data_IF_337858106803
#
_entry.id   IF_337858106803
#
_cell.length_a   1.000
_cell.length_b   1.000
_cell.length_c   1.000
_cell.angle_alpha   90.00
_cell.angle_beta   90.00
_cell.angle_gamma   90.00
#
_symmetry.space_group_name_H-M   'P 1'
#
loop_
_entity.id
_entity.type
_entity.pdbx_description
1 polymer ?
#
# COMPACT_ATOMS: atom_id res chain seq x y z
N UNK A 1 13.75 2.07 31.55
CA UNK A 1 12.55 2.76 30.59
C UNK A 1 11.98 1.67 29.93
N UNK A 2 10.57 2.25 30.10
CA UNK A 2 9.47 1.09 29.63
C UNK A 2 9.02 1.48 28.21
N UNK A 3 8.64 0.16 27.45
CA UNK A 3 9.16 0.12 25.90
C UNK A 3 7.19 -0.40 25.73
N UNK A 4 6.03 0.81 24.94
CA UNK A 4 5.13 0.60 25.10
C UNK A 4 4.76 0.35 23.23
N UNK A 5 4.16 -0.98 22.92
CA UNK A 5 3.45 -0.50 21.50
C UNK A 5 2.50 0.11 21.75
N UNK A 6 2.67 0.78 20.73
CA UNK A 6 1.84 1.86 19.88
C UNK A 6 0.88 1.58 18.85
N UNK A 7 1.24 0.46 18.15
CA UNK A 7 1.00 0.49 16.61
C UNK A 7 1.63 -0.74 16.19
N UNK A 8 0.93 -1.55 15.65
CA UNK A 8 1.44 -2.69 14.40
C UNK A 8 0.88 -2.79 13.28
N UNK A 9 1.84 -3.25 12.24
CA UNK A 9 2.33 -3.19 10.75
C UNK A 9 2.10 -4.43 10.52
N UNK A 10 1.20 -4.61 9.05
CA UNK A 10 1.15 -6.10 8.32
C UNK A 10 3.31 -6.08 7.45
N UNK A 11 3.27 -5.33 7.16
CA UNK A 11 4.75 -5.15 6.29
C UNK A 11 5.53 -4.25 7.01
N UNK A 12 7.10 -4.31 7.28
CA UNK A 12 7.93 -3.94 7.72
C UNK A 12 8.43 -2.67 7.24
N UNK A 13 7.54 -2.38 5.63
CA UNK A 13 7.99 -0.86 4.73
C UNK A 13 6.76 0.07 5.76
N UNK A 14 6.25 -0.46 6.20
CA UNK A 14 5.01 0.64 6.77
C UNK A 14 5.03 0.92 8.31
N UNK A 15 6.24 0.47 9.00
CA UNK A 15 6.64 0.33 10.24
C UNK A 15 7.69 1.49 10.20
N UNK A 16 8.49 1.16 9.06
CA UNK A 16 9.70 2.01 8.97
C UNK A 16 9.46 3.43 8.44
N UNK A 17 8.47 3.68 7.64
CA UNK A 17 7.87 5.07 7.32
C UNK A 17 7.26 5.63 8.79
N UNK A 18 6.36 4.99 9.37
CA UNK A 18 5.75 5.42 10.56
C UNK A 18 6.86 5.31 11.77
N UNK A 19 7.90 5.02 12.03
CA UNK A 19 9.08 5.21 12.47
C UNK A 19 9.77 6.22 11.85
N UNK A 20 10.22 6.64 10.35
CA UNK A 20 10.89 7.86 10.09
C UNK A 20 9.99 9.12 10.46
N UNK A 21 8.81 8.62 10.58
CA UNK A 21 7.78 10.50 10.62
C UNK A 21 7.73 10.45 11.80
N UNK A 22 8.23 9.64 13.22
CA UNK A 22 7.74 9.68 14.72
C UNK A 22 9.49 10.43 14.78
N UNK A 23 10.18 9.85 14.59
CA UNK A 23 11.80 10.02 14.33
C UNK A 23 12.08 11.68 14.37
N UNK A 24 11.02 12.40 13.34
CA UNK A 24 11.14 13.60 12.27
C UNK A 24 10.78 14.78 13.46
N UNK A 25 9.69 14.05 14.54
CA UNK A 25 9.33 14.99 15.30
C UNK A 25 10.34 14.88 16.70
N UNK A 26 11.62 14.00 17.23
CA UNK A 26 12.19 13.69 18.13
C UNK A 26 11.96 12.62 18.87
N UNK A 27 11.16 11.83 18.21
CA UNK A 27 10.20 10.99 19.41
C UNK A 27 10.86 9.54 19.33
N UNK A 28 11.72 8.93 20.38
CA UNK A 28 12.72 7.74 20.02
C UNK A 28 11.61 6.50 19.82
N UNK A 29 11.80 6.00 18.76
CA UNK A 29 11.04 4.54 18.00
C UNK A 29 12.23 3.22 17.89
N UNK A 30 11.21 2.15 18.60
CA UNK A 30 11.86 0.70 18.44
C UNK A 30 10.79 -0.23 17.15
N UNK A 31 11.34 -0.80 16.76
CA UNK A 31 10.40 -2.00 15.81
C UNK A 31 10.92 -2.98 16.17
N UNK A 32 10.27 -3.81 16.87
CA UNK A 32 10.15 -5.50 16.81
C UNK A 32 9.52 -6.40 16.23
N UNK A 33 10.08 -7.39 15.73
CA UNK A 33 10.25 -8.42 14.65
C UNK A 33 10.43 -8.07 12.99
N UNK A 34 10.85 -6.62 12.85
CA UNK A 34 10.95 -6.11 11.41
C UNK A 34 11.43 -7.74 10.65
N UNK A 35 12.78 -7.73 11.13
CA UNK A 35 13.62 -8.47 10.42
C UNK A 35 13.08 -10.10 10.26
N UNK A 36 12.43 -10.48 11.62
CA UNK A 36 11.71 -11.96 11.44
C UNK A 36 10.13 -11.73 10.22
N UNK A 37 9.84 -10.86 9.87
CA UNK A 37 8.54 -10.75 8.91
C UNK A 37 9.15 -10.00 8.06
N UNK A 38 10.67 -9.50 7.43
CA UNK A 38 11.22 -9.72 6.27
C UNK A 38 11.65 -10.91 5.56
N UNK A 39 12.17 -11.97 6.74
CA UNK A 39 12.53 -13.02 6.05
C UNK A 39 11.55 -13.65 5.71
N UNK A 40 9.83 -13.45 6.05
CA UNK A 40 9.26 -14.47 5.81
C UNK A 40 7.85 -14.18 6.08
N UNK A 41 7.46 -13.25 5.66
CA UNK A 41 5.69 -12.43 5.61
C UNK A 41 4.68 -13.68 6.34
N UNK A 42 4.38 -14.63 6.29
CA UNK A 42 3.56 -15.48 6.64
C UNK A 42 3.90 -15.66 8.38
N UNK A 43 4.97 -15.17 8.97
CA UNK A 43 5.28 -15.12 10.76
C UNK A 43 4.25 -13.77 10.67
N UNK A 44 4.19 -12.48 9.96
CA UNK A 44 3.49 -11.44 10.50
C UNK A 44 1.84 -11.46 10.82
N UNK A 45 1.62 -13.17 10.59
CA UNK A 45 0.13 -13.34 11.01
C UNK A 45 0.09 -13.87 12.70
N UNK A 46 1.50 -14.30 12.75
CA UNK A 46 1.95 -15.34 13.93
C UNK A 46 2.48 -14.39 15.18
N UNK A 47 2.97 -13.79 14.70
CA UNK A 47 3.69 -12.80 15.14
C UNK A 47 2.99 -11.29 16.05
N UNK A 48 2.01 -11.28 15.06
CA UNK A 48 0.84 -10.27 15.50
C UNK A 48 1.39 -8.98 14.83
N UNK A 49 2.36 -9.16 14.00
CA UNK A 49 2.59 -7.82 12.90
C UNK A 49 4.12 -7.41 13.30
N UNK A 50 4.38 -6.13 12.65
CA UNK A 50 5.58 -5.52 13.12
C UNK A 50 4.89 -4.48 13.89
N UNK A 51 5.93 -4.61 15.18
CA UNK A 51 5.63 -3.70 16.31
C UNK A 51 6.16 -2.63 16.25
N UNK A 52 5.32 -1.38 16.77
CA UNK A 52 6.32 0.09 16.94
C UNK A 52 5.67 0.22 17.92
N UNK A 53 7.41 0.52 18.97
CA UNK A 53 7.32 0.87 20.20
C UNK A 53 7.88 2.25 20.55
N UNK A 54 7.81 2.57 21.59
CA UNK A 54 8.01 4.02 21.82
C UNK A 54 7.99 4.06 23.09
N UNK A 55 9.15 4.83 24.40
CA UNK A 55 9.06 4.95 25.64
C UNK A 55 7.72 5.62 26.12
N UNK A 56 7.23 5.08 26.94
CA UNK A 56 6.22 5.36 28.29
C UNK A 56 5.71 6.92 28.01
N UNK A 57 6.71 7.82 28.18
CA UNK A 57 7.06 9.40 28.66
C UNK A 57 6.24 9.72 27.05
N UNK A 58 6.15 9.25 25.93
CA UNK A 58 5.66 9.33 24.67
C UNK A 58 4.49 9.30 23.70
N UNK A 59 4.01 7.92 24.51
CA UNK A 59 3.07 7.50 24.45
C UNK A 59 1.64 8.21 24.01
N UNK A 60 1.33 8.97 24.54
CA UNK A 60 0.26 10.16 24.17
C UNK A 60 0.58 10.94 22.63
N UNK A 61 1.74 11.61 22.93
CA UNK A 61 2.28 12.21 21.96
C UNK A 61 2.22 11.44 20.39
N UNK A 62 2.91 10.38 20.54
CA UNK A 62 3.15 9.36 19.13
C UNK A 62 1.66 9.01 18.86
N UNK A 63 0.96 8.51 19.78
CA UNK A 63 -0.22 8.18 19.13
C UNK A 63 -1.02 9.37 18.49
N UNK A 64 -1.27 10.58 18.91
CA UNK A 64 -2.03 11.99 18.83
C UNK A 64 -1.12 12.23 17.05
N UNK A 65 0.10 11.67 17.09
CA UNK A 65 0.49 12.17 15.56
C UNK A 65 0.50 11.31 14.63
N UNK A 66 0.24 10.00 14.79
CA UNK A 66 -0.04 8.48 14.15
C UNK A 66 -2.16 8.72 13.72
N UNK A 67 -2.67 9.28 14.50
CA UNK A 67 -4.06 9.63 13.82
C UNK A 67 -4.34 10.68 13.50
N UNK A 68 -3.38 11.68 13.21
CA UNK A 68 -3.00 12.73 12.21
C UNK A 68 -3.54 12.32 11.04
N UNK A 69 -4.48 11.86 10.22
CA UNK A 69 -5.02 11.70 8.84
C UNK A 69 -4.21 12.94 7.70
N UNK A 70 -3.32 12.62 7.10
CA UNK A 70 -2.79 12.99 6.14
C UNK A 70 -3.79 13.05 4.64
N UNK A 71 -4.75 12.46 5.21
CA UNK A 71 -5.55 12.30 3.46
C UNK A 71 -6.12 13.66 2.93
N UNK A 72 -6.39 14.53 3.80
CA UNK A 72 -7.18 16.21 3.18
C UNK A 72 -6.11 16.74 2.83
N UNK A 73 -4.86 16.41 3.08
CA UNK A 73 -3.50 17.13 2.73
C UNK A 73 -2.98 16.90 1.61
N UNK A 74 -3.30 15.43 1.12
CA UNK A 74 -3.04 15.00 -0.20
C UNK A 74 -4.09 15.26 -1.14
N UNK A 75 -5.34 15.29 -0.76
CA UNK A 75 -6.44 15.28 -1.53
C UNK A 75 -6.23 16.94 -2.09
N UNK A 76 -5.68 17.68 -1.27
CA UNK A 76 -5.39 19.32 -1.38
C UNK A 76 -4.18 19.43 -2.75
N UNK A 77 -3.36 18.74 -2.45
CA UNK A 77 -2.01 18.57 -3.43
C UNK A 77 -2.20 17.79 -4.17
N UNK A 78 -2.87 16.29 -4.50
CA UNK A 78 -2.90 15.96 -5.63
C UNK A 78 -4.08 15.40 -6.41
N UNK A 79 -4.93 16.84 -5.87
CA UNK A 79 -6.28 16.88 -6.02
C UNK A 79 -6.64 16.50 -7.63
N UNK A 80 -7.22 14.99 -7.41
CA UNK A 80 -7.95 14.01 -8.78
C UNK A 80 -7.81 14.77 -9.81
N UNK A 81 -6.78 14.90 -10.89
CA UNK A 81 -7.24 14.77 -12.05
C UNK A 81 -7.68 13.36 -12.55
N UNK A 82 -9.26 13.33 -12.21
CA UNK A 82 -9.90 12.38 -12.32
C UNK A 82 -9.87 12.29 -14.06
N UNK A 83 -9.43 11.05 -14.28
CA UNK A 83 -8.53 11.14 -16.17
C UNK A 83 -10.23 10.55 -16.46
N UNK A 84 -10.49 11.60 -17.56
CA UNK A 84 -11.72 11.52 -18.32
C UNK A 84 -11.21 10.51 -19.57
N UNK A 85 -12.44 9.81 -19.62
CA UNK A 85 -12.50 8.92 -20.70
C UNK A 85 -11.71 10.32 -22.37
N UNK A 86 -10.94 9.91 -22.69
CA UNK A 86 -10.54 10.89 -23.54
C UNK A 86 -11.75 11.03 -25.46
N UNK A 87 -12.54 10.18 -25.33
CA UNK A 87 -13.46 10.34 -26.09
C UNK A 87 -14.76 10.47 -25.87
N UNK A 88 -15.36 10.44 -24.66
CA UNK A 88 -16.80 10.65 -24.38
C UNK A 88 -16.85 11.42 -23.06
N UNK A 89 -15.54 11.62 -22.48
CA UNK A 89 -15.12 13.00 -21.27
C UNK A 89 -16.22 12.10 -19.79
N UNK A 90 -16.46 10.62 -19.41
CA UNK A 90 -17.03 10.21 -18.67
C UNK A 90 -16.15 9.87 -17.56
N UNK A 91 -16.13 9.18 -16.09
CA UNK A 91 -15.19 9.24 -15.47
C UNK A 91 -15.61 7.95 -14.84
N UNK A 92 -16.41 6.94 -15.44
CA UNK A 92 -16.49 5.72 -15.29
C UNK A 92 -15.72 4.90 -15.94
N UNK A 93 -14.48 4.85 -15.74
CA UNK A 93 -13.36 4.09 -16.03
C UNK A 93 -13.32 2.45 -15.09
N UNK A 94 -13.13 1.13 -16.15
CA UNK A 94 -12.59 0.16 -15.12
C UNK A 94 -11.38 -0.30 -15.60
N UNK A 95 -10.33 -0.85 -14.93
CA UNK A 95 -9.30 -1.14 -15.53
C UNK A 95 -9.47 -2.65 -15.50
N UNK A 96 -9.51 -2.87 -17.27
CA UNK A 96 -9.68 -4.21 -17.69
C UNK A 96 -7.89 -4.51 -18.41
N UNK A 97 -7.56 -5.96 -18.24
CA UNK A 97 -6.29 -6.59 -18.38
C UNK A 97 -6.97 -7.62 -19.61
N UNK A 98 -6.62 -7.17 -20.90
CA UNK A 98 -7.17 -8.21 -21.77
C UNK A 98 -5.74 -9.23 -21.96
N UNK A 99 -6.24 -11.03 -21.99
CA UNK A 99 -5.46 -11.57 -22.67
C UNK A 99 -5.17 -12.53 -21.11
N UNK A 100 -5.59 -12.12 -20.17
CA UNK A 100 -5.52 -13.04 -19.03
C UNK A 100 -5.28 -14.30 -19.35
N UNK A 101 -6.78 -14.69 -20.08
CA UNK A 101 -7.49 -16.07 -20.69
C UNK A 101 -6.12 -16.90 -21.12
N UNK A 102 -5.55 -16.45 -22.42
CA UNK A 102 -4.75 -16.89 -23.28
C UNK A 102 -3.21 -16.74 -22.69
N UNK A 103 -3.16 -16.46 -22.17
CA UNK A 103 -1.63 -16.39 -20.86
C UNK A 103 -1.67 -17.62 -20.40
N UNK A 104 -2.98 -17.90 -19.86
CA UNK A 104 -3.33 -18.59 -18.56
C UNK A 104 -2.97 -20.05 -19.58
N UNK A 105 -3.49 -20.30 -20.51
CA UNK A 105 -3.54 -21.55 -21.37
C UNK A 105 -2.33 -21.58 -21.95
N UNK A 106 -1.40 -21.06 -22.48
CA UNK A 106 -0.20 -20.77 -22.48
C UNK A 106 0.62 -21.35 -21.71
N UNK A 107 0.96 -20.64 -20.31
CA UNK A 107 1.50 -20.99 -19.28
C UNK A 107 1.24 -22.68 -19.04
N UNK A 108 -0.04 -23.06 -18.72
CA UNK A 108 -0.25 -24.31 -18.37
C UNK A 108 -0.21 -25.48 -19.61
N UNK A 109 -0.47 -25.60 -20.94
CA UNK A 109 0.01 -26.62 -21.67
C UNK A 109 1.52 -26.38 -22.20
N UNK A 110 1.96 -25.51 -22.62
CA UNK A 110 3.16 -25.21 -23.16
C UNK A 110 4.54 -24.86 -22.06
N UNK A 111 4.07 -24.28 -21.07
CA UNK A 111 5.17 -24.66 -19.82
C UNK A 111 5.92 -22.76 -19.86
N UNK A 112 5.29 -21.62 -20.99
CA UNK A 112 6.04 -20.48 -21.39
C UNK A 112 5.73 -19.70 -20.98
N UNK A 113 6.60 -18.94 -19.64
CA UNK A 113 5.90 -17.62 -19.35
C UNK A 113 5.67 -16.33 -20.45
N UNK A 114 4.90 -16.26 -21.53
CA UNK A 114 4.15 -15.38 -22.06
C UNK A 114 3.38 -14.38 -22.10
N UNK A 115 4.05 -13.47 -21.05
CA UNK A 115 3.43 -12.17 -20.67
C UNK A 115 3.12 -11.33 -21.27
N UNK A 116 2.17 -11.69 -22.60
CA UNK A 116 1.57 -10.73 -23.13
C UNK A 116 0.47 -10.35 -23.13
N UNK A 117 0.35 -9.67 -21.66
CA UNK A 117 -1.10 -8.53 -20.80
C UNK A 117 -1.33 -7.39 -21.56
N UNK A 118 -1.65 -7.25 -21.99
CA UNK A 118 -1.91 -5.51 -22.04
C UNK A 118 -3.15 -4.93 -21.40
N UNK A 119 -2.13 -4.82 -19.91
CA UNK A 119 -3.06 -3.12 -19.05
C UNK A 119 -3.67 -2.35 -19.76
N UNK A 120 -4.73 -1.73 -19.81
CA UNK A 120 -5.41 -0.39 -19.78
C UNK A 120 -6.61 -0.25 -19.31
N UNK A 121 -7.03 0.70 -19.22
CA UNK A 121 -8.27 1.14 -19.19
C UNK A 121 -9.76 1.47 -20.03
N UNK A 122 -10.58 0.79 -19.60
CA UNK A 122 -12.02 1.11 -20.22
C UNK A 122 -12.67 1.60 -20.00
N UNK A 123 -13.35 2.79 -21.10
CA UNK A 123 -14.70 3.32 -20.35
C UNK A 123 -15.66 2.38 -20.25
N UNK A 124 -16.66 2.59 -19.78
CA UNK A 124 -18.13 1.16 -19.28
C UNK A 124 -19.37 2.12 -20.39
N UNK A 125 -18.95 3.76 -20.41
CA UNK A 125 -19.95 4.30 -21.41
C UNK A 125 -19.62 4.03 -22.95
N UNK A 126 -18.37 4.51 -23.47
CA UNK A 126 -18.37 4.17 -24.68
C UNK A 126 -17.44 2.58 -25.07
N UNK A 127 -17.10 2.10 -24.37
CA UNK A 127 -16.30 0.95 -23.97
C UNK A 127 -15.02 1.23 -25.22
N UNK A 128 -14.58 2.34 -25.41
CA UNK A 128 -13.07 2.75 -25.08
C UNK A 128 -12.01 2.25 -24.40
N UNK A 129 -10.81 1.42 -25.17
CA UNK A 129 -9.42 1.07 -24.51
C UNK A 129 -8.74 1.69 -24.74
N UNK A 130 -7.98 2.56 -23.79
CA UNK A 130 -6.65 3.09 -23.83
C UNK A 130 -5.57 2.83 -23.07
N UNK A 131 -4.36 2.55 -22.74
CA UNK A 131 -3.19 2.74 -21.77
C UNK A 131 -2.40 3.62 -21.74
#
# INVERSE_FOLDING_TARGET
MQWIVIKTFSFPYEAQIAKTQLEAFGIPVYIENEHTINMDWFYSNALGGVRLLVPENYVDEAKSFLEKDFSDELEQKFGESKECCPECGSLDIEVNTKGKKSAFLAFMFFGLPLFSFKNGNRCKRCGHFWN
#
